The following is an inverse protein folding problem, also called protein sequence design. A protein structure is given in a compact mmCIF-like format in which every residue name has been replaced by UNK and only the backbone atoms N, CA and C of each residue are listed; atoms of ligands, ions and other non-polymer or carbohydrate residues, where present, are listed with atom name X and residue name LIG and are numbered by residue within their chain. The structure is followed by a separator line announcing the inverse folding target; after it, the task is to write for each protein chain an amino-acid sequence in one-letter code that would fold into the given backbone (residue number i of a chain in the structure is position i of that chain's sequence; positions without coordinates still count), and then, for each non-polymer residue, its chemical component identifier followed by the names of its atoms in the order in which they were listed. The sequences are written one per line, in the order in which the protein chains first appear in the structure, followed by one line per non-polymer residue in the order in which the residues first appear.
data_IF_071204167008
#
_entry.id   IF_071204167008
#
_cell.length_a   1.000
_cell.length_b   1.000
_cell.length_c   1.000
_cell.angle_alpha   90.00
_cell.angle_beta   90.00
_cell.angle_gamma   90.00
#
_symmetry.space_group_name_H-M   'P 1'
#
loop_
_entity.id
_entity.type
_entity.pdbx_description
1 polymer ?
2 non-polymer ?
3 non-polymer ?
4 water ?
#
# COMPACT_ATOMS: atom_id res chain seq x y z
N UNK A 1 14.55 16.11 -3.98
CA UNK A 1 13.58 14.95 -4.07
C UNK A 1 12.87 14.72 -2.74
N UNK A 2 11.55 14.60 -2.79
CA UNK A 2 10.76 14.37 -1.59
C UNK A 2 9.90 13.13 -1.79
N UNK A 3 9.97 12.21 -0.83
CA UNK A 3 9.28 10.94 -0.94
C UNK A 3 8.08 10.93 -0.01
N UNK A 4 6.89 10.68 -0.57
CA UNK A 4 5.68 10.54 0.19
C UNK A 4 5.51 9.08 0.58
N UNK A 5 5.14 8.83 1.83
CA UNK A 5 4.90 7.49 2.29
C UNK A 5 3.55 7.49 2.99
N UNK A 6 2.71 6.50 2.67
CA UNK A 6 1.37 6.42 3.25
C UNK A 6 1.17 5.06 3.91
N UNK A 7 0.73 5.08 5.18
CA UNK A 7 0.23 3.88 5.87
C UNK A 7 -1.08 4.20 6.53
N UNK A 8 -1.89 3.17 6.78
CA UNK A 8 -3.22 3.37 7.30
C UNK A 8 -3.26 3.43 8.81
N UNK A 9 -2.64 2.44 9.45
CA UNK A 9 -2.73 2.24 10.90
C UNK A 9 -1.49 2.75 11.61
N UNK A 10 -1.66 3.15 12.88
CA UNK A 10 -0.51 3.56 13.70
C UNK A 10 0.64 2.52 13.67
N UNK A 11 0.30 1.23 13.79
CA UNK A 11 1.30 0.16 13.78
C UNK A 11 2.10 0.18 12.50
N UNK A 12 1.43 0.56 11.42
CA UNK A 12 2.07 0.54 10.12
C UNK A 12 2.98 1.75 9.85
N UNK A 13 2.83 2.84 10.61
CA UNK A 13 3.67 4.03 10.38
C UNK A 13 4.67 4.32 11.50
N UNK A 14 4.49 3.69 12.65
CA UNK A 14 5.26 4.08 13.84
C UNK A 14 6.79 3.87 13.76
N UNK A 15 7.23 2.81 13.10
CA UNK A 15 8.66 2.53 13.00
C UNK A 15 9.33 3.59 12.13
N UNK A 16 8.68 3.93 11.03
CA UNK A 16 9.19 4.95 10.14
C UNK A 16 9.12 6.33 10.81
N UNK A 17 8.00 6.62 11.46
CA UNK A 17 7.78 7.89 12.18
C UNK A 17 8.91 8.12 13.19
N UNK A 18 9.24 7.07 13.93
CA UNK A 18 10.33 7.10 14.91
C UNK A 18 11.68 7.47 14.34
N UNK A 19 11.93 7.04 13.10
CA UNK A 19 13.22 7.23 12.46
C UNK A 19 13.38 8.59 11.83
N UNK A 20 12.30 9.36 11.69
CA UNK A 20 12.36 10.67 11.06
C UNK A 20 13.08 11.66 11.98
N UNK A 21 14.09 12.35 11.44
CA UNK A 21 14.83 13.37 12.17
C UNK A 21 14.21 14.72 11.90
N UNK A 22 14.32 15.62 12.86
CA UNK A 22 13.72 16.96 12.79
C UNK A 22 12.23 16.88 12.45
N UNK A 23 11.53 15.96 13.11
CA UNK A 23 10.16 15.64 12.73
C UNK A 23 9.21 16.78 13.06
N UNK A 24 8.38 17.14 12.08
CA UNK A 24 7.28 18.06 12.30
C UNK A 24 5.96 17.31 12.04
N UNK A 25 4.92 17.65 12.79
CA UNK A 25 3.60 17.01 12.63
C UNK A 25 2.53 17.99 12.18
N UNK A 26 1.85 17.64 11.09
CA UNK A 26 0.71 18.39 10.59
C UNK A 26 -0.53 17.53 10.86
N UNK A 27 -1.55 18.15 11.46
CA UNK A 27 -2.82 17.48 11.70
C UNK A 27 -3.91 18.22 10.92
N UNK A 28 -4.56 17.52 10.00
CA UNK A 28 -5.52 18.15 9.09
C UNK A 28 -6.51 17.08 8.63
N UNK A 29 -7.80 17.41 8.60
CA UNK A 29 -8.79 16.47 8.07
C UNK A 29 -8.86 15.10 8.74
N UNK A 30 -8.46 15.02 10.01
CA UNK A 30 -8.46 13.78 10.75
C UNK A 30 -7.28 12.86 10.47
N UNK A 31 -6.28 13.34 9.72
CA UNK A 31 -5.10 12.52 9.53
C UNK A 31 -3.87 13.27 10.04
N UNK A 32 -2.74 12.57 10.08
CA UNK A 32 -1.50 13.19 10.52
C UNK A 32 -0.46 13.01 9.44
N UNK A 33 0.33 14.04 9.19
CA UNK A 33 1.47 13.97 8.27
C UNK A 33 2.72 14.37 9.04
N UNK A 34 3.75 13.51 9.00
CA UNK A 34 5.02 13.76 9.66
C UNK A 34 6.07 14.05 8.57
N UNK A 35 6.80 15.15 8.73
CA UNK A 35 7.82 15.54 7.78
C UNK A 35 9.16 15.65 8.46
N UNK A 36 10.22 15.48 7.66
CA UNK A 36 11.59 15.50 8.17
C UNK A 36 12.46 14.61 7.32
N UNK A 37 13.63 14.24 7.85
CA UNK A 37 14.55 13.41 7.09
C UNK A 37 14.62 11.99 7.59
N UNK A 38 14.53 11.06 6.64
CA UNK A 38 14.67 9.64 6.95
C UNK A 38 16.00 9.20 6.33
N UNK A 39 16.99 8.96 7.19
CA UNK A 39 18.36 8.68 6.76
C UNK A 39 18.83 9.69 5.72
N UNK A 40 18.53 10.96 5.99
CA UNK A 40 19.01 12.07 5.19
C UNK A 40 18.11 12.51 4.05
N UNK A 41 17.07 11.73 3.74
CA UNK A 41 16.18 12.06 2.64
C UNK A 41 14.90 12.67 3.18
N UNK A 42 14.47 13.76 2.54
CA UNK A 42 13.26 14.44 2.91
C UNK A 42 12.02 13.56 2.60
N UNK A 43 11.22 13.32 3.62
CA UNK A 43 10.01 12.52 3.47
C UNK A 43 8.81 13.23 4.08
N UNK A 44 7.62 12.84 3.60
CA UNK A 44 6.35 13.18 4.22
C UNK A 44 5.59 11.87 4.40
N UNK A 45 5.35 11.50 5.66
CA UNK A 45 4.72 10.24 6.03
C UNK A 45 3.31 10.54 6.51
N UNK A 46 2.32 9.94 5.85
CA UNK A 46 0.91 10.12 6.18
C UNK A 46 0.39 8.89 6.89
N UNK A 47 -0.27 9.10 8.02
CA UNK A 47 -1.12 8.08 8.64
C UNK A 47 -2.56 8.40 8.26
N UNK A 48 -3.17 7.56 7.41
CA UNK A 48 -4.44 7.94 6.80
C UNK A 48 -5.70 7.53 7.58
N UNK A 49 -5.59 6.47 8.36
CA UNK A 49 -6.80 5.73 8.78
C UNK A 49 -7.18 4.68 7.75
N UNK A 50 -8.18 3.87 8.11
CA UNK A 50 -8.51 2.67 7.35
C UNK A 50 -9.59 2.83 6.28
N UNK A 51 -9.34 2.24 5.11
CA UNK A 51 -10.33 2.16 4.04
C UNK A 51 -10.11 3.15 2.91
N UNK A 52 -10.93 2.97 1.85
CA UNK A 52 -10.75 3.73 0.63
C UNK A 52 -10.86 5.26 0.78
N UNK A 53 -11.91 5.73 1.46
CA UNK A 53 -12.16 7.17 1.57
C UNK A 53 -11.12 7.84 2.50
N UNK A 54 -10.77 7.17 3.59
CA UNK A 54 -9.74 7.72 4.49
C UNK A 54 -8.42 7.87 3.72
N UNK A 55 -8.08 6.85 2.92
CA UNK A 55 -6.86 6.85 2.12
C UNK A 55 -6.91 7.96 1.08
N UNK A 56 -8.04 8.11 0.42
CA UNK A 56 -8.21 9.10 -0.65
C UNK A 56 -8.07 10.53 -0.10
N UNK A 57 -8.73 10.79 1.01
CA UNK A 57 -8.65 12.06 1.73
C UNK A 57 -7.20 12.37 2.08
N UNK A 58 -6.55 11.40 2.71
CA UNK A 58 -5.17 11.55 3.15
C UNK A 58 -4.21 11.79 2.02
N UNK A 59 -4.29 10.97 0.98
CA UNK A 59 -3.41 11.12 -0.17
C UNK A 59 -3.60 12.46 -0.86
N UNK A 60 -4.85 12.92 -0.94
CA UNK A 60 -5.12 14.23 -1.54
C UNK A 60 -4.45 15.33 -0.73
N UNK A 61 -4.58 15.30 0.60
CA UNK A 61 -3.91 16.29 1.44
C UNK A 61 -2.40 16.24 1.28
N UNK A 62 -1.85 15.03 1.28
CA UNK A 62 -0.42 14.85 1.17
C UNK A 62 0.09 15.46 -0.12
N UNK A 63 -0.58 15.15 -1.23
CA UNK A 63 -0.18 15.69 -2.53
C UNK A 63 -0.29 17.20 -2.59
N UNK A 64 -1.35 17.75 -2.02
CA UNK A 64 -1.55 19.19 -2.05
C UNK A 64 -0.60 19.96 -1.13
N UNK A 65 -0.47 19.50 0.11
CA UNK A 65 0.32 20.23 1.10
C UNK A 65 1.82 19.98 1.02
N UNK A 66 2.21 18.79 0.58
CA UNK A 66 3.62 18.41 0.61
C UNK A 66 4.27 18.24 -0.76
N UNK A 67 3.48 18.02 -1.80
CA UNK A 67 4.00 17.85 -3.17
C UNK A 67 5.16 16.85 -3.28
N UNK A 68 4.96 15.64 -2.75
CA UNK A 68 6.04 14.66 -2.91
C UNK A 68 6.23 14.25 -4.39
N UNK A 69 7.41 13.79 -4.72
CA UNK A 69 7.72 13.43 -6.09
C UNK A 69 7.17 12.05 -6.45
N UNK A 70 7.09 11.17 -5.44
CA UNK A 70 6.60 9.81 -5.63
C UNK A 70 5.86 9.43 -4.35
N UNK A 71 5.02 8.39 -4.44
CA UNK A 71 4.28 7.84 -3.30
C UNK A 71 4.56 6.36 -3.12
N UNK A 72 4.91 5.98 -1.90
CA UNK A 72 5.07 4.61 -1.52
C UNK A 72 4.01 4.30 -0.48
N UNK A 73 3.21 3.28 -0.76
CA UNK A 73 2.17 2.80 0.17
C UNK A 73 2.70 1.56 0.90
N UNK A 74 2.80 1.67 2.22
CA UNK A 74 3.38 0.63 3.07
C UNK A 74 2.33 0.08 4.01
N UNK A 75 2.66 -1.05 4.61
CA UNK A 75 1.78 -1.65 5.58
C UNK A 75 1.61 -3.14 5.37
N UNK A 76 0.52 -3.64 5.94
CA UNK A 76 0.18 -5.06 5.88
C UNK A 76 -0.77 -5.40 4.75
N UNK A 77 -0.84 -6.68 4.43
CA UNK A 77 -1.77 -7.17 3.43
C UNK A 77 -2.13 -8.63 3.70
N UNK A 78 -3.27 -9.04 3.16
CA UNK A 78 -3.67 -10.43 3.16
C UNK A 78 -3.09 -11.12 1.94
N UNK A 79 -2.31 -12.18 2.16
CA UNK A 79 -1.65 -12.88 1.07
C UNK A 79 -2.58 -13.82 0.33
N UNK A 80 -2.54 -13.76 -1.00
CA UNK A 80 -3.41 -14.60 -1.85
C UNK A 80 -2.59 -15.55 -2.71
N UNK A 81 -1.39 -15.14 -3.09
CA UNK A 81 -0.53 -16.00 -3.91
C UNK A 81 0.07 -17.12 -3.04
N UNK A 82 0.16 -18.35 -3.58
CA UNK A 82 0.41 -19.53 -2.75
C UNK A 82 1.82 -19.62 -2.11
N UNK A 83 2.80 -18.87 -2.61
CA UNK A 83 4.16 -18.93 -2.03
C UNK A 83 4.41 -17.89 -0.93
N UNK A 84 3.40 -17.08 -0.63
CA UNK A 84 3.53 -16.05 0.40
C UNK A 84 3.28 -16.59 1.80
N UNK A 85 4.28 -16.45 2.67
CA UNK A 85 4.13 -16.71 4.08
C UNK A 85 4.07 -15.37 4.82
N UNK A 86 3.59 -15.39 6.05
CA UNK A 86 3.60 -14.23 6.90
C UNK A 86 4.98 -13.56 6.86
N UNK A 87 4.97 -12.23 6.72
CA UNK A 87 6.19 -11.43 6.69
C UNK A 87 6.75 -11.17 5.31
N UNK A 88 6.33 -11.96 4.32
CA UNK A 88 6.84 -11.79 2.97
C UNK A 88 6.31 -10.52 2.32
N UNK A 89 6.97 -10.08 1.25
CA UNK A 89 6.72 -8.78 0.63
C UNK A 89 5.87 -8.93 -0.64
N UNK A 90 4.93 -7.99 -0.83
CA UNK A 90 4.21 -7.87 -2.10
C UNK A 90 4.46 -6.48 -2.72
N UNK A 91 4.73 -6.47 -4.02
CA UNK A 91 4.96 -5.26 -4.75
C UNK A 91 3.90 -5.18 -5.84
N UNK A 92 3.16 -4.08 -5.86
CA UNK A 92 2.19 -3.86 -6.91
C UNK A 92 2.84 -3.63 -8.27
N UNK A 93 2.45 -4.40 -9.29
CA UNK A 93 2.56 -3.87 -10.65
C UNK A 93 1.29 -3.10 -11.05
N UNK A 94 0.20 -3.36 -10.34
CA UNK A 94 -1.09 -2.82 -10.67
C UNK A 94 -2.01 -2.91 -9.45
N UNK A 95 -2.98 -2.01 -9.36
CA UNK A 95 -3.99 -2.08 -8.30
C UNK A 95 -5.37 -1.98 -8.92
N UNK A 96 -6.30 -2.78 -8.42
CA UNK A 96 -7.69 -2.76 -8.85
C UNK A 96 -8.62 -2.86 -7.67
N UNK A 97 -9.79 -2.27 -7.80
CA UNK A 97 -10.85 -2.44 -6.83
C UNK A 97 -11.50 -3.79 -7.00
N UNK A 98 -11.52 -4.60 -5.94
CA UNK A 98 -12.24 -5.86 -6.03
C UNK A 98 -13.75 -5.75 -5.81
N UNK A 99 -14.18 -4.61 -5.26
CA UNK A 99 -15.55 -4.37 -4.87
C UNK A 99 -16.29 -3.37 -5.74
N UNK A 100 -15.73 -2.93 -6.86
CA UNK A 100 -16.43 -1.98 -7.72
C UNK A 100 -17.14 -2.75 -8.81
N UNK A 101 -18.40 -2.41 -9.09
CA UNK A 101 -19.19 -3.14 -10.08
C UNK A 101 -20.16 -2.20 -10.79
N UNK A 102 -19.78 -1.77 -11.99
CA UNK A 102 -20.67 -1.02 -12.87
C UNK A 102 -20.78 -1.79 -14.18
N UNK A 103 -20.80 -3.10 -14.05
CA UNK A 103 -20.92 -4.00 -15.20
C UNK A 103 -22.27 -3.85 -15.88
N UNK A 104 -23.26 -3.26 -15.19
CA UNK A 104 -24.58 -3.05 -15.82
C UNK A 104 -24.46 -2.14 -17.04
N UNK A 105 -23.43 -1.29 -17.07
CA UNK A 105 -23.19 -0.39 -18.18
C UNK A 105 -21.98 -0.80 -19.01
N UNK A 106 -21.53 -2.04 -18.84
CA UNK A 106 -20.47 -2.57 -19.70
C UNK A 106 -19.06 -2.15 -19.34
N UNK A 107 -18.85 -1.62 -18.13
CA UNK A 107 -17.50 -1.47 -17.62
C UNK A 107 -16.99 -2.84 -17.16
N UNK A 108 -15.68 -3.01 -17.22
CA UNK A 108 -15.02 -4.21 -16.74
C UNK A 108 -15.27 -4.37 -15.22
N UNK A 109 -15.39 -5.60 -14.75
CA UNK A 109 -15.56 -5.79 -13.30
C UNK A 109 -14.39 -5.10 -12.56
N UNK A 110 -14.68 -4.32 -11.53
CA UNK A 110 -13.64 -3.62 -10.75
C UNK A 110 -13.31 -2.19 -11.22
N UNK A 111 -13.75 -1.86 -12.42
CA UNK A 111 -13.52 -0.55 -13.01
C UNK A 111 -14.58 0.49 -12.66
N UNK A 112 -14.16 1.71 -12.30
CA UNK A 112 -15.13 2.80 -12.19
C UNK A 112 -15.12 3.65 -13.45
N UNK A 113 -16.28 4.17 -13.86
CA UNK A 113 -16.32 5.03 -15.03
C UNK A 113 -15.40 6.22 -14.89
N UNK A 114 -14.66 6.55 -15.95
CA UNK A 114 -13.65 7.60 -15.93
C UNK A 114 -12.26 7.15 -15.48
N UNK A 115 -12.13 5.86 -15.17
CA UNK A 115 -10.88 5.32 -14.69
C UNK A 115 -10.47 4.17 -15.58
N UNK A 116 -9.16 3.90 -15.65
CA UNK A 116 -8.72 2.67 -16.26
C UNK A 116 -9.21 1.51 -15.40
N UNK A 117 -9.27 0.32 -15.97
CA UNK A 117 -9.77 -0.81 -15.20
C UNK A 117 -8.85 -1.15 -14.04
N UNK A 118 -7.57 -0.84 -14.20
CA UNK A 118 -6.50 -1.02 -13.22
C UNK A 118 -5.51 0.14 -13.31
N UNK A 119 -4.93 0.48 -12.17
CA UNK A 119 -3.99 1.55 -12.07
C UNK A 119 -2.58 0.95 -12.01
N UNK A 120 -1.75 1.31 -12.96
CA UNK A 120 -0.41 0.74 -13.03
C UNK A 120 0.59 1.49 -12.17
N UNK A 121 1.36 0.74 -11.40
CA UNK A 121 2.41 1.33 -10.57
C UNK A 121 3.57 1.70 -11.50
N UNK A 122 4.45 2.57 -11.01
CA UNK A 122 5.55 3.12 -11.81
C UNK A 122 6.65 2.07 -12.07
N UNK A 123 7.06 1.90 -13.32
CA UNK A 123 8.09 0.92 -13.62
C UNK A 123 9.38 1.16 -12.86
N UNK A 124 9.84 2.41 -12.77
CA UNK A 124 11.11 2.69 -12.09
C UNK A 124 11.03 2.41 -10.58
N UNK A 125 9.87 2.67 -9.98
CA UNK A 125 9.66 2.34 -8.57
C UNK A 125 9.60 0.82 -8.37
N UNK A 126 8.92 0.11 -9.26
CA UNK A 126 8.91 -1.35 -9.20
C UNK A 126 10.35 -1.91 -9.27
N UNK A 127 11.14 -1.41 -10.22
CA UNK A 127 12.50 -1.91 -10.40
C UNK A 127 13.35 -1.66 -9.16
N UNK A 128 13.20 -0.47 -8.59
CA UNK A 128 13.93 -0.10 -7.40
C UNK A 128 13.53 -0.97 -6.20
N UNK A 129 12.23 -1.19 -6.02
CA UNK A 129 11.77 -2.11 -5.01
C UNK A 129 12.33 -3.54 -5.20
N UNK A 130 12.32 -4.04 -6.43
CA UNK A 130 12.82 -5.41 -6.67
C UNK A 130 14.33 -5.56 -6.40
N UNK A 131 15.08 -4.49 -6.69
CA UNK A 131 16.51 -4.48 -6.36
C UNK A 131 16.74 -4.46 -4.86
N UNK A 132 15.86 -3.79 -4.09
CA UNK A 132 15.95 -3.85 -2.63
C UNK A 132 15.61 -5.22 -2.09
N UNK A 133 14.61 -5.85 -2.68
CA UNK A 133 14.24 -7.20 -2.31
C UNK A 133 15.43 -8.16 -2.50
N UNK A 134 16.04 -8.10 -3.68
CA UNK A 134 17.26 -8.85 -3.98
C UNK A 134 18.35 -8.58 -2.93
N UNK A 135 18.69 -7.31 -2.72
CA UNK A 135 19.75 -6.94 -1.76
C UNK A 135 19.49 -7.39 -0.33
N UNK A 136 18.20 -7.51 0.03
CA UNK A 136 17.83 -7.93 1.36
C UNK A 136 17.50 -9.42 1.42
N UNK A 137 17.59 -10.11 0.29
CA UNK A 137 17.25 -11.53 0.20
C UNK A 137 15.88 -11.86 0.77
N UNK A 138 14.87 -11.06 0.41
CA UNK A 138 13.52 -11.30 0.88
C UNK A 138 12.75 -12.13 -0.13
N UNK A 139 11.77 -12.91 0.35
CA UNK A 139 10.81 -13.57 -0.53
C UNK A 139 9.67 -12.58 -0.81
N UNK A 140 9.42 -12.37 -2.09
CA UNK A 140 8.46 -11.39 -2.53
C UNK A 140 7.72 -11.88 -3.74
N UNK A 141 6.55 -11.31 -3.99
CA UNK A 141 5.84 -11.52 -5.22
C UNK A 141 5.43 -10.15 -5.76
N UNK A 142 5.56 -9.96 -7.07
CA UNK A 142 5.12 -8.76 -7.76
C UNK A 142 3.89 -9.07 -8.61
N UNK A 143 2.94 -8.16 -8.63
CA UNK A 143 1.69 -8.43 -9.33
C UNK A 143 0.54 -7.58 -8.84
N UNK A 144 -0.67 -8.05 -9.14
CA UNK A 144 -1.89 -7.32 -8.87
C UNK A 144 -2.25 -7.33 -7.39
N UNK A 145 -2.45 -6.14 -6.82
CA UNK A 145 -3.02 -6.01 -5.49
C UNK A 145 -4.44 -5.49 -5.65
N UNK A 146 -5.38 -6.06 -4.93
CA UNK A 146 -6.76 -5.61 -5.00
C UNK A 146 -7.15 -5.02 -3.66
N UNK A 147 -8.00 -4.00 -3.69
CA UNK A 147 -8.47 -3.32 -2.50
C UNK A 147 -9.98 -3.21 -2.50
N UNK A 148 -10.51 -3.13 -1.29
CA UNK A 148 -11.90 -2.90 -1.05
C UNK A 148 -12.10 -2.44 0.39
N UNK A 149 -13.33 -2.09 0.76
CA UNK A 149 -13.58 -1.69 2.14
C UNK A 149 -14.02 -2.90 3.00
N UNK A 150 -13.35 -4.04 2.87
CA UNK A 150 -13.69 -5.22 3.65
C UNK A 150 -12.44 -5.92 4.12
N UNK A 151 -12.49 -6.46 5.33
CA UNK A 151 -11.41 -7.30 5.82
C UNK A 151 -11.78 -8.72 5.42
N UNK A 152 -10.92 -9.36 4.64
CA UNK A 152 -11.25 -10.64 4.05
C UNK A 152 -10.91 -11.77 5.02
N UNK A 153 -11.90 -12.64 5.25
CA UNK A 153 -11.84 -13.60 6.36
C UNK A 153 -12.44 -14.94 5.94
N UNK A 154 -11.91 -15.46 4.83
CA UNK A 154 -12.38 -16.68 4.21
C UNK A 154 -13.81 -16.60 3.71
N UNK A 155 -14.47 -17.75 3.70
CA UNK A 155 -15.87 -17.87 3.31
C UNK A 155 -16.11 -17.21 1.94
N UNK A 156 -17.30 -16.64 1.78
CA UNK A 156 -17.72 -16.10 0.51
C UNK A 156 -16.94 -14.88 0.06
N UNK A 157 -16.45 -14.09 1.01
CA UNK A 157 -15.64 -12.92 0.67
C UNK A 157 -14.36 -13.30 -0.05
N UNK A 158 -13.65 -14.28 0.48
CA UNK A 158 -12.43 -14.72 -0.19
C UNK A 158 -12.78 -15.34 -1.53
N UNK A 159 -13.82 -16.16 -1.54
CA UNK A 159 -14.18 -16.91 -2.76
C UNK A 159 -14.46 -15.94 -3.91
N UNK A 160 -15.14 -14.83 -3.59
CA UNK A 160 -15.48 -13.87 -4.64
C UNK A 160 -14.24 -13.23 -5.25
N UNK A 161 -13.24 -12.94 -4.42
CA UNK A 161 -11.99 -12.37 -4.92
C UNK A 161 -11.22 -13.37 -5.78
N UNK A 162 -11.15 -14.63 -5.32
CA UNK A 162 -10.46 -15.66 -6.10
C UNK A 162 -11.16 -15.90 -7.44
N UNK A 163 -12.47 -15.74 -7.46
CA UNK A 163 -13.24 -15.94 -8.68
C UNK A 163 -13.04 -14.79 -9.69
N UNK A 164 -13.15 -13.55 -9.21
CA UNK A 164 -13.04 -12.38 -10.07
C UNK A 164 -11.61 -12.00 -10.42
N UNK A 165 -10.65 -12.26 -9.51
CA UNK A 165 -9.26 -11.85 -9.71
C UNK A 165 -8.30 -12.98 -9.33
N UNK A 166 -8.30 -14.05 -10.13
CA UNK A 166 -7.47 -15.20 -9.73
C UNK A 166 -5.98 -14.89 -9.74
N UNK A 167 -5.62 -13.84 -10.47
CA UNK A 167 -4.23 -13.37 -10.57
C UNK A 167 -3.81 -12.46 -9.40
N UNK A 168 -4.77 -12.00 -8.61
CA UNK A 168 -4.43 -11.11 -7.50
C UNK A 168 -3.50 -11.82 -6.50
N UNK A 169 -2.47 -11.09 -6.08
CA UNK A 169 -1.42 -11.64 -5.16
C UNK A 169 -1.68 -11.29 -3.71
N UNK A 170 -2.48 -10.26 -3.48
CA UNK A 170 -2.75 -9.79 -2.12
C UNK A 170 -4.02 -8.92 -2.13
N UNK A 171 -4.60 -8.76 -0.95
CA UNK A 171 -5.80 -7.94 -0.76
C UNK A 171 -5.59 -7.04 0.44
N UNK A 172 -6.08 -5.79 0.34
CA UNK A 172 -6.05 -4.91 1.50
C UNK A 172 -7.11 -3.82 1.28
N UNK A 173 -7.03 -2.68 1.96
CA UNK A 173 -8.17 -1.73 1.97
C UNK A 173 -7.88 -0.30 1.54
N UNK A 174 -6.66 0.01 1.09
CA UNK A 174 -6.31 1.37 0.72
C UNK A 174 -5.56 1.53 -0.57
N UNK A 175 -4.79 0.52 -0.97
CA UNK A 175 -3.79 0.70 -2.04
C UNK A 175 -4.40 1.26 -3.30
N UNK A 176 -5.56 0.74 -3.71
CA UNK A 176 -6.15 1.17 -4.97
C UNK A 176 -6.69 2.61 -4.91
N UNK A 177 -7.20 2.99 -3.74
CA UNK A 177 -7.60 4.37 -3.53
C UNK A 177 -6.41 5.31 -3.69
N UNK A 178 -5.28 4.91 -3.13
CA UNK A 178 -4.08 5.72 -3.26
C UNK A 178 -3.65 5.78 -4.72
N UNK A 179 -3.74 4.65 -5.40
CA UNK A 179 -3.33 4.57 -6.81
C UNK A 179 -4.20 5.48 -7.68
N UNK A 180 -5.49 5.45 -7.42
CA UNK A 180 -6.47 6.28 -8.11
C UNK A 180 -6.17 7.76 -7.91
N UNK A 181 -5.95 8.19 -6.66
CA UNK A 181 -5.60 9.59 -6.41
C UNK A 181 -4.27 9.97 -7.11
N UNK A 182 -3.25 9.11 -7.01
CA UNK A 182 -1.99 9.35 -7.73
C UNK A 182 -2.20 9.44 -9.24
N UNK A 183 -3.07 8.59 -9.76
CA UNK A 183 -3.36 8.60 -11.22
C UNK A 183 -3.94 9.96 -11.63
N UNK A 184 -4.88 10.46 -10.83
CA UNK A 184 -5.55 11.72 -11.13
C UNK A 184 -4.66 12.95 -10.96
N UNK A 185 -3.65 12.88 -10.10
CA UNK A 185 -2.64 13.94 -9.97
C UNK A 185 -1.36 13.67 -10.80
N UNK A 186 -1.32 12.57 -11.55
CA UNK A 186 -0.15 12.20 -12.34
C UNK A 186 1.15 12.11 -11.52
N UNK A 187 1.05 11.45 -10.38
CA UNK A 187 2.17 11.19 -9.50
C UNK A 187 2.47 9.69 -9.47
N UNK A 188 3.73 9.29 -9.69
CA UNK A 188 4.12 7.88 -9.62
C UNK A 188 3.88 7.23 -8.25
N UNK A 189 3.43 5.99 -8.25
CA UNK A 189 3.26 5.26 -7.01
C UNK A 189 3.74 3.82 -7.12
N UNK A 190 4.01 3.24 -5.95
CA UNK A 190 4.23 1.83 -5.81
C UNK A 190 3.69 1.41 -4.42
N UNK A 191 3.16 0.20 -4.37
CA UNK A 191 2.72 -0.43 -3.14
C UNK A 191 3.79 -1.45 -2.75
N UNK A 192 4.30 -1.31 -1.53
CA UNK A 192 5.21 -2.28 -0.97
C UNK A 192 4.70 -2.64 0.41
N UNK A 193 3.97 -3.75 0.50
CA UNK A 193 3.39 -4.21 1.75
C UNK A 193 3.96 -5.57 2.14
N UNK A 194 3.61 -6.01 3.35
CA UNK A 194 4.05 -7.31 3.83
C UNK A 194 2.88 -8.09 4.38
N UNK A 195 2.97 -9.41 4.27
CA UNK A 195 1.87 -10.32 4.62
C UNK A 195 1.67 -10.52 6.13
N UNK A 196 0.45 -10.26 6.58
CA UNK A 196 0.06 -10.47 7.97
C UNK A 196 -0.82 -11.72 8.20
N UNK A 197 -1.36 -12.26 7.11
CA UNK A 197 -2.40 -13.29 7.14
C UNK A 197 -2.71 -13.70 5.70
N UNK A 198 -3.46 -14.78 5.51
CA UNK A 198 -3.72 -15.28 4.15
C UNK A 198 -5.21 -15.14 3.75
N UNK A 199 -5.92 -14.28 4.46
CA UNK A 199 -7.29 -13.85 4.09
C UNK A 199 -8.33 -14.97 4.16
N UNK A 200 -8.02 -15.98 4.96
CA UNK A 200 -8.86 -17.15 5.11
C UNK A 200 -9.60 -17.04 6.45
N UNK A 201 -10.20 -18.16 6.88
CA UNK A 201 -10.95 -18.23 8.14
C UNK A 201 -10.18 -17.79 9.37
N UNK A 202 -8.86 -17.94 9.34
CA UNK A 202 -8.01 -17.62 10.46
C UNK A 202 -7.45 -16.20 10.40
N UNK A 203 -7.83 -15.42 9.39
CA UNK A 203 -7.14 -14.16 9.12
C UNK A 203 -7.24 -13.14 10.26
N UNK A 204 -8.37 -13.14 10.96
CA UNK A 204 -8.57 -12.24 12.10
C UNK A 204 -7.62 -12.52 13.28
N UNK A 205 -7.31 -13.80 13.49
CA UNK A 205 -6.38 -14.20 14.55
C UNK A 205 -4.92 -13.96 14.14
N UNK A 206 -4.60 -14.35 12.91
CA UNK A 206 -3.28 -14.16 12.34
C UNK A 206 -2.91 -12.67 12.27
N UNK A 207 -3.85 -11.83 11.83
CA UNK A 207 -3.58 -10.40 11.69
C UNK A 207 -3.04 -9.82 12.99
N UNK A 208 -3.77 -10.04 14.07
CA UNK A 208 -3.38 -9.54 15.38
C UNK A 208 -1.99 -10.02 15.74
N UNK A 209 -1.76 -11.32 15.54
CA UNK A 209 -0.52 -11.94 15.94
C UNK A 209 0.67 -11.45 15.13
N UNK A 210 0.49 -11.26 13.83
CA UNK A 210 1.59 -10.97 12.92
C UNK A 210 1.59 -9.58 12.29
N UNK A 211 0.72 -8.69 12.73
CA UNK A 211 0.79 -7.30 12.25
C UNK A 211 2.19 -6.72 12.51
N UNK A 212 2.74 -6.95 13.70
CA UNK A 212 4.04 -6.38 14.05
C UNK A 212 5.12 -6.83 13.09
N UNK A 213 5.13 -8.11 12.75
CA UNK A 213 6.16 -8.63 11.84
C UNK A 213 5.96 -8.06 10.43
N UNK A 214 4.70 -7.90 10.00
CA UNK A 214 4.41 -7.28 8.71
C UNK A 214 4.85 -5.80 8.67
N UNK A 215 4.51 -5.04 9.71
CA UNK A 215 4.95 -3.65 9.83
C UNK A 215 6.49 -3.52 9.83
N UNK A 216 7.16 -4.43 10.53
CA UNK A 216 8.63 -4.45 10.53
C UNK A 216 9.22 -4.68 9.13
N UNK A 217 8.75 -5.70 8.42
CA UNK A 217 9.33 -6.03 7.12
C UNK A 217 9.01 -4.96 6.05
N UNK A 218 7.78 -4.45 6.05
CA UNK A 218 7.41 -3.41 5.09
C UNK A 218 8.22 -2.14 5.36
N UNK A 219 8.36 -1.78 6.64
CA UNK A 219 9.14 -0.60 7.02
C UNK A 219 10.62 -0.71 6.63
N UNK A 220 11.19 -1.90 6.84
CA UNK A 220 12.55 -2.19 6.38
C UNK A 220 12.67 -1.97 4.87
N UNK A 221 11.68 -2.45 4.12
CA UNK A 221 11.67 -2.23 2.67
C UNK A 221 11.52 -0.77 2.29
N UNK A 222 10.65 -0.03 2.99
CA UNK A 222 10.46 1.38 2.64
C UNK A 222 11.75 2.18 2.90
N UNK A 223 12.43 1.88 4.00
CA UNK A 223 13.71 2.52 4.31
C UNK A 223 14.72 2.26 3.22
N UNK A 224 14.84 0.98 2.84
CA UNK A 224 15.79 0.58 1.82
C UNK A 224 15.44 1.20 0.49
N UNK A 225 14.16 1.24 0.17
CA UNK A 225 13.70 1.87 -1.06
C UNK A 225 13.93 3.38 -1.12
N UNK A 226 13.68 4.08 -0.01
CA UNK A 226 13.94 5.52 0.06
C UNK A 226 15.44 5.78 -0.19
N UNK A 227 16.31 5.05 0.53
CA UNK A 227 17.74 5.16 0.32
C UNK A 227 18.13 4.89 -1.14
N UNK A 228 17.58 3.82 -1.70
CA UNK A 228 17.88 3.47 -3.08
C UNK A 228 17.50 4.60 -4.02
N UNK A 229 16.32 5.19 -3.82
CA UNK A 229 15.84 6.26 -4.71
C UNK A 229 16.67 7.52 -4.58
N UNK A 230 17.06 7.89 -3.36
CA UNK A 230 17.93 9.05 -3.14
C UNK A 230 19.32 8.79 -3.76
N UNK A 231 19.68 7.50 -3.87
CA UNK A 231 20.81 7.03 -4.68
C UNK A 231 22.07 6.85 -3.83
#
# INVERSE_FOLDING_TARGET
MKIGIIGAMEEEVTLLRDKIENRQTISLGGCEIYTGQLNGTEVALLKSGIGKVAAALGATLLLEHCKPDVIINTGSAGGLAPTLKVGDIVVSDEARYHDADVTAFGYEYGQLPGCPAGFKADDKLIAAAEACIAELNLNAVRGLIVSGDAFINGSVGLAKIRHNFPQAIAVEMEATAIAHVCHNFNVPFVVVRAISDVADQQSHLSFDEFLAVAAKQSSLMVESLVQKLAHGENLYFQGHHHHHH
#
